data_IF_534406068093
#
_entry.id   IF_534406068093
#
_cell.length_a   1.000
_cell.length_b   1.000
_cell.length_c   1.000
_cell.angle_alpha   90.00
_cell.angle_beta   90.00
_cell.angle_gamma   90.00
#
_symmetry.space_group_name_H-M   'P 1'
#
loop_
_entity.id
_entity.type
_entity.pdbx_description
1 polymer ?
#
# COMPACT_ATOMS: atom_id res chain seq x y z
N UNK A 1 -7.29 -21.86 16.13
CA UNK A 1 -6.22 -22.10 15.65
C UNK A 1 -4.83 -22.87 16.20
N UNK A 2 -5.07 -24.33 16.75
CA UNK A 2 -3.87 -24.55 17.09
C UNK A 2 -2.30 -24.54 16.80
N UNK A 3 -1.44 -24.25 17.41
CA UNK A 3 0.20 -24.34 17.10
C UNK A 3 0.34 -24.90 16.14
N UNK A 4 0.33 -26.08 15.96
CA UNK A 4 0.38 -26.83 14.70
C UNK A 4 -0.18 -26.18 13.21
N UNK A 5 -1.32 -25.87 13.52
CA UNK A 5 -2.34 -25.07 12.61
C UNK A 5 -1.44 -23.65 12.00
N UNK A 6 -1.18 -23.32 12.78
CA UNK A 6 -0.43 -21.61 12.62
C UNK A 6 1.20 -22.30 12.32
N UNK A 7 2.02 -23.15 12.23
CA UNK A 7 3.32 -23.70 11.90
C UNK A 7 3.15 -24.33 10.58
N UNK A 8 2.16 -24.83 10.16
CA UNK A 8 1.66 -25.37 8.59
C UNK A 8 1.42 -24.16 8.01
N UNK A 9 0.51 -23.28 8.28
CA UNK A 9 0.37 -22.41 7.26
C UNK A 9 1.25 -21.42 7.18
N UNK A 10 2.15 -20.78 7.96
CA UNK A 10 3.27 -20.22 8.25
C UNK A 10 4.08 -21.05 6.53
N UNK A 11 4.66 -22.09 7.17
CA UNK A 11 5.63 -22.76 6.07
C UNK A 11 4.68 -22.79 4.42
N UNK A 12 3.40 -23.09 4.44
CA UNK A 12 3.05 -23.13 3.33
C UNK A 12 2.72 -21.74 2.71
N UNK A 13 2.86 -20.69 3.48
CA UNK A 13 2.66 -18.83 2.87
C UNK A 13 4.43 -18.64 2.18
N UNK A 14 5.35 -19.57 3.47
CA UNK A 14 6.87 -19.18 2.96
C UNK A 14 7.25 -19.62 1.99
N UNK A 15 6.96 -20.98 1.33
CA UNK A 15 7.30 -21.81 0.30
C UNK A 15 6.07 -21.11 -1.31
N UNK A 16 4.87 -20.93 -1.10
CA UNK A 16 4.16 -20.14 -1.97
C UNK A 16 4.78 -18.77 -2.23
N UNK A 17 5.04 -17.78 -1.16
CA UNK A 17 6.10 -16.53 -1.35
C UNK A 17 7.47 -16.85 -2.57
N UNK A 18 8.00 -17.90 -1.59
CA UNK A 18 9.26 -18.12 -2.80
C UNK A 18 9.25 -18.90 -3.97
N UNK A 19 8.22 -19.61 -4.18
CA UNK A 19 7.56 -20.29 -5.29
C UNK A 19 7.19 -19.27 -6.65
N UNK A 20 6.34 -18.14 -6.11
CA UNK A 20 5.95 -17.63 -6.92
C UNK A 20 7.00 -16.33 -7.29
N UNK A 21 8.48 -16.14 -6.32
CA UNK A 21 9.40 -15.37 -6.80
C UNK A 21 10.10 -15.65 -7.70
N UNK A 22 10.43 -17.02 -7.07
CA UNK A 22 11.38 -18.12 -8.42
C UNK A 22 11.12 -17.95 -9.21
N UNK A 23 9.78 -18.50 -9.77
CA UNK A 23 8.89 -18.86 -11.09
C UNK A 23 9.49 -17.81 -12.06
N UNK A 24 9.39 -16.55 -12.19
CA UNK A 24 9.66 -15.58 -13.10
C UNK A 24 11.11 -15.88 -13.19
N UNK A 25 12.22 -16.40 -12.10
CA UNK A 25 13.41 -16.80 -13.08
C UNK A 25 13.61 -17.79 -13.72
N UNK A 26 12.89 -19.08 -13.65
CA UNK A 26 12.86 -20.10 -13.75
C UNK A 26 12.21 -19.83 -15.47
N UNK A 27 11.42 -19.12 -15.76
CA UNK A 27 10.34 -19.38 -16.83
C UNK A 27 11.13 -18.34 -17.80
N UNK A 28 11.60 -17.06 -17.17
CA UNK A 28 12.28 -16.45 -18.19
C UNK A 28 14.07 -16.41 -17.52
N UNK A 29 14.83 -16.87 -18.69
CA UNK A 29 16.00 -17.06 -18.25
C UNK A 29 16.70 -15.75 -18.89
N UNK A 30 17.87 -15.20 -17.90
CA UNK A 30 18.71 -13.77 -18.64
C UNK A 30 19.13 -13.38 -19.90
N UNK A 31 19.23 -14.93 -20.23
CA UNK A 31 19.90 -14.85 -22.21
C UNK A 31 18.40 -14.61 -23.10
N UNK A 32 17.40 -14.47 -22.78
CA UNK A 32 16.00 -14.26 -24.00
C UNK A 32 15.54 -12.48 -23.24
N UNK A 33 15.51 -11.64 -23.81
CA UNK A 33 14.67 -10.16 -23.74
C UNK A 33 13.25 -10.83 -23.30
N UNK A 34 13.25 -9.87 -22.00
CA UNK A 34 12.01 -9.98 -20.92
C UNK A 34 10.76 -9.66 -22.16
N UNK A 35 9.87 -10.55 -22.42
CA UNK A 35 8.71 -10.02 -23.64
C UNK A 35 8.08 -8.50 -23.01
N UNK A 36 7.64 -7.93 -24.42
CA UNK A 36 7.30 -6.57 -24.02
C UNK A 36 6.18 -5.98 -23.22
N UNK A 37 5.23 -7.12 -23.15
CA UNK A 37 4.02 -7.27 -22.02
C UNK A 37 4.49 -7.29 -20.62
N UNK A 38 5.15 -8.04 -20.23
CA UNK A 38 5.76 -8.20 -18.94
C UNK A 38 6.21 -6.59 -18.95
N UNK A 39 7.48 -6.29 -19.27
CA UNK A 39 7.93 -4.79 -19.41
C UNK A 39 7.13 -4.05 -19.22
N UNK A 40 5.92 -3.70 -19.77
CA UNK A 40 5.04 -2.52 -19.86
C UNK A 40 4.07 -2.78 -18.53
N UNK A 41 4.07 -4.40 -18.06
CA UNK A 41 3.00 -4.56 -17.10
C UNK A 41 3.65 -3.98 -16.01
N UNK A 42 5.14 -4.41 -15.75
CA UNK A 42 6.04 -3.66 -14.54
C UNK A 42 5.80 -1.93 -14.60
N UNK A 43 5.71 -1.61 -15.64
CA UNK A 43 5.39 0.25 -16.04
C UNK A 43 4.93 0.61 -15.62
N UNK A 44 2.80 0.25 -16.10
CA UNK A 44 2.04 0.46 -15.46
C UNK A 44 1.41 -0.13 -14.07
N UNK A 45 1.28 -1.08 -13.79
CA UNK A 45 1.53 -1.75 -12.28
C UNK A 45 1.55 -0.88 -11.24
N UNK A 46 2.68 -0.01 -11.09
CA UNK A 46 3.24 0.60 -9.86
C UNK A 46 2.23 2.00 -9.65
N UNK A 47 2.06 2.48 -11.45
CA UNK A 47 1.21 3.62 -11.00
C UNK A 47 -0.37 3.07 -10.82
N UNK A 48 -0.66 2.13 -11.35
CA UNK A 48 -2.17 1.97 -11.15
C UNK A 48 -2.62 1.52 -9.58
N UNK A 49 -1.37 0.38 -9.23
CA UNK A 49 -1.92 0.13 -7.77
C UNK A 49 -1.41 1.35 -6.63
N UNK A 50 -0.75 2.46 -6.82
CA UNK A 50 -0.82 4.12 -5.94
C UNK A 50 -2.18 4.28 -6.30
N UNK A 51 -2.86 4.48 -7.20
CA UNK A 51 -3.82 5.14 -7.57
C UNK A 51 -5.25 4.18 -6.75
N UNK A 52 -5.37 2.99 -6.89
CA UNK A 52 -5.88 2.02 -6.25
C UNK A 52 -5.58 2.20 -4.72
N UNK A 53 -4.94 2.02 -4.39
CA UNK A 53 -4.07 2.06 -2.47
C UNK A 53 -4.84 3.86 -2.17
N UNK A 54 -5.03 4.61 -2.77
CA UNK A 54 -5.75 6.11 -2.72
C UNK A 54 -7.25 5.77 -2.65
N UNK A 55 -7.59 5.49 -3.72
CA UNK A 55 -9.20 4.88 -3.50
C UNK A 55 -9.48 3.85 -2.44
N UNK A 56 -9.11 3.31 -1.93
CA UNK A 56 -9.19 2.31 -1.48
C UNK A 56 -8.92 2.78 0.58
N UNK A 57 -7.92 3.79 0.46
CA UNK A 57 -7.82 4.46 1.61
C UNK A 57 -9.36 5.17 1.90
N UNK A 58 -10.15 5.60 1.45
CA UNK A 58 -11.25 6.04 1.34
C UNK A 58 -12.32 5.07 1.41
N UNK A 59 -12.62 4.27 0.70
CA UNK A 59 -12.95 3.23 0.18
C UNK A 59 -14.34 2.80 1.87
N UNK A 60 -14.05 2.40 3.01
CA UNK A 60 -14.02 2.43 4.48
C UNK A 60 -14.74 3.21 5.17
N UNK A 61 -14.35 4.40 4.54
CA UNK A 61 -14.18 5.84 5.45
C UNK A 61 -15.79 6.20 5.72
N UNK A 62 -16.39 5.72 6.76
CA UNK A 62 -17.95 6.44 6.84
C UNK A 62 -18.03 7.73 7.07
N UNK A 63 -18.60 8.58 5.89
CA UNK A 63 -18.73 9.68 5.80
C UNK A 63 -20.45 10.19 6.41
N UNK A 64 -20.80 9.12 6.60
CA UNK A 64 -22.20 9.13 7.28
C UNK A 64 -22.39 8.97 8.47
N UNK A 65 -21.36 8.83 9.48
CA UNK A 65 -21.11 8.37 11.07
C UNK A 65 -20.73 9.32 11.64
N UNK A 66 -21.50 10.67 11.94
CA UNK A 66 -21.21 11.59 13.18
C UNK A 66 -20.23 12.19 12.89
N UNK A 67 -18.52 11.76 12.72
CA UNK A 67 -16.82 12.40 13.07
C UNK A 67 -15.96 11.65 12.55
N UNK A 68 -16.06 10.60 11.79
CA UNK A 68 -15.32 9.55 11.19
C UNK A 68 -14.78 9.38 9.60
N UNK A 69 -15.02 10.55 9.61
CA UNK A 69 -14.53 11.05 7.79
C UNK A 69 -13.76 12.13 7.65
N UNK A 70 -13.99 13.38 8.61
CA UNK A 70 -13.26 14.83 8.37
C UNK A 70 -11.43 14.51 8.47
N UNK A 71 -10.79 13.81 9.85
CA UNK A 71 -9.65 13.41 10.03
C UNK A 71 -8.78 13.39 8.68
N UNK A 72 -9.48 12.13 8.07
CA UNK A 72 -8.87 11.26 6.57
C UNK A 72 -8.77 11.96 5.56
N UNK A 73 -9.72 12.96 5.40
CA UNK A 73 -9.59 14.40 4.39
C UNK A 73 -8.30 15.43 4.42
N UNK A 74 -8.69 15.99 5.60
CA UNK A 74 -7.86 16.88 6.59
C UNK A 74 -6.08 16.45 6.31
N UNK A 75 -6.48 15.19 6.81
CA UNK A 75 -4.71 14.67 7.14
C UNK A 75 -4.08 14.44 5.17
N UNK A 76 -5.44 14.03 4.34
CA UNK A 76 -4.96 13.56 2.91
C UNK A 76 -4.88 15.00 2.31
N UNK A 77 -5.43 15.86 2.74
CA UNK A 77 -5.15 17.21 1.93
C UNK A 77 -3.71 18.08 2.07
N UNK A 78 -3.31 17.50 3.60
CA UNK A 78 -2.20 18.30 4.15
C UNK A 78 -1.29 17.38 3.35
N UNK A 79 -1.16 16.28 3.15
CA UNK A 79 0.41 15.26 2.50
C UNK A 79 0.04 15.37 1.17
N UNK A 80 -1.28 15.69 0.20
CA UNK A 80 -0.86 16.82 -0.96
C UNK A 80 -0.42 18.05 -0.96
N UNK A 81 -0.64 18.64 -0.12
CA UNK A 81 -0.32 20.06 0.30
C UNK A 81 1.24 19.86 0.19
N UNK A 82 2.02 19.03 1.76
CA UNK A 82 3.22 18.79 1.86
C UNK A 82 3.88 17.96 0.10
N UNK A 83 3.15 17.42 -0.09
CA UNK A 83 4.06 16.39 -1.14
C UNK A 83 4.37 17.27 -2.36
N UNK A 84 3.69 18.45 -3.29
CA UNK A 84 3.32 19.31 -3.68
C UNK A 84 4.94 19.83 -3.61
N UNK A 85 4.94 20.66 -2.40
CA UNK A 85 5.66 21.50 -1.93
C UNK A 85 7.20 21.01 -1.62
N UNK A 86 7.41 19.76 -1.07
CA UNK A 86 8.94 19.24 -0.63
C UNK A 86 8.97 18.11 -1.33
N UNK A 87 8.44 17.28 -2.43
CA UNK A 87 8.70 16.39 -3.49
C UNK A 87 9.65 15.08 -2.80
N UNK A 88 9.52 15.22 -0.94
CA UNK A 88 10.11 13.90 -0.76
C UNK A 88 9.08 13.35 0.28
N UNK A 89 9.06 11.77 -0.38
CA UNK A 89 7.86 10.69 0.36
C UNK A 89 8.34 10.22 1.52
N UNK A 90 9.19 10.57 1.82
CA UNK A 90 9.69 10.18 3.48
C UNK A 90 8.97 11.29 4.31
N UNK A 91 8.72 12.23 4.03
CA UNK A 91 8.24 13.60 4.78
C UNK A 91 6.85 13.62 4.57
N UNK A 92 6.18 12.92 3.33
CA UNK A 92 5.22 13.37 3.36
C UNK A 92 4.19 12.25 3.96
N UNK A 93 4.85 10.74 4.28
CA UNK A 93 4.61 10.07 4.87
C UNK A 93 4.50 10.15 6.51
N UNK A 94 5.49 10.57 6.78
CA UNK A 94 6.25 10.48 8.15
C UNK A 94 4.99 11.65 8.70
N UNK A 95 4.99 13.20 8.25
CA UNK A 95 3.83 13.97 8.64
C UNK A 95 2.53 13.95 8.30
N UNK A 96 1.98 12.86 7.39
CA UNK A 96 0.70 12.23 7.51
C UNK A 96 0.08 11.55 8.32
N UNK A 97 0.91 10.61 8.75
CA UNK A 97 0.62 9.99 9.80
C UNK A 97 0.76 10.06 11.19
N UNK A 98 1.73 11.37 11.61
CA UNK A 98 1.79 11.76 12.56
C UNK A 98 0.14 12.95 12.66
N UNK A 99 0.04 13.55 11.92
CA UNK A 99 -1.10 14.50 11.74
C UNK A 99 -2.94 13.18 11.99
N UNK A 100 -2.49 12.90 10.86
CA UNK A 100 -4.23 11.96 11.22
C UNK A 100 -3.62 11.28 12.75
N UNK A 101 -2.66 10.77 13.25
CA UNK A 101 -3.07 10.10 14.67
C UNK A 101 -3.21 11.32 15.83
N UNK A 102 -2.42 12.35 15.87
CA UNK A 102 -2.91 13.44 16.21
C UNK A 102 -4.87 13.87 16.08
N UNK A 103 -4.68 14.50 14.75
CA UNK A 103 -6.43 14.22 14.57
C UNK A 103 -7.59 13.28 15.74
N UNK A 104 -7.25 11.78 15.19
CA UNK A 104 -8.11 10.77 15.49
C UNK A 104 -7.79 10.87 17.46
N UNK A 105 -6.40 11.20 17.59
CA UNK A 105 -6.53 11.23 19.23
C UNK A 105 -6.78 12.34 20.15
N UNK A 106 -6.67 13.68 19.81
CA UNK A 106 -6.65 14.72 20.39
C UNK A 106 -7.89 15.67 19.92
N UNK A 107 -8.38 15.59 18.50
CA UNK A 107 -9.55 16.31 18.08
C UNK A 107 -11.19 15.59 17.94
N UNK A 108 -10.71 14.40 17.27
CA UNK A 108 -12.22 13.50 17.61
C UNK A 108 -12.39 12.27 18.53
N UNK A 109 -12.30 12.78 19.57
CA UNK A 109 -12.59 11.16 20.85
C UNK A 109 -13.97 11.92 20.80
#
# INVERSE_FOLDING_TARGET
MTLMEQIITIVICIFCVQFTRLLPFWIFPANRPIPEYIRYLGKVLPASMFGMLVVYCYKNVDVLSSYHGLPDFIAGALVLGLHFWKKNMFLSISAGTIFYMFLVQKVFI
#
